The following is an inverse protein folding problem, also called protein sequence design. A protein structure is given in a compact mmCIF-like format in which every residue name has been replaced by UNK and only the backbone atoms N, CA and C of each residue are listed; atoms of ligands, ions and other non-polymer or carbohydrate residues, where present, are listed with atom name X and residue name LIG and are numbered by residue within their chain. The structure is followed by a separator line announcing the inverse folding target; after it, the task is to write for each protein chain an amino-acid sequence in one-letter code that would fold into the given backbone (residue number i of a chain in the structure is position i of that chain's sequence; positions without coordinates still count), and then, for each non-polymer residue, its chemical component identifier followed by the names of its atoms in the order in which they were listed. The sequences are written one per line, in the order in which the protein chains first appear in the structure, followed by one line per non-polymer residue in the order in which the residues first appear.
data_IF_292633035008
#
_entry.id   IF_292633035008
#
_cell.length_a   1.000
_cell.length_b   1.000
_cell.length_c   1.000
_cell.angle_alpha   90.00
_cell.angle_beta   90.00
_cell.angle_gamma   90.00
#
_symmetry.space_group_name_H-M   'P 1'
#
loop_
_entity.id
_entity.type
_entity.pdbx_description
1 polymer ?
#
# COMPACT_ATOMS: atom_id res chain seq x y z
N UNK A 1 8.04 -17.46 -62.62
CA UNK A 1 8.47 -19.38 -63.04
C UNK A 1 7.61 -19.48 -61.52
N UNK A 2 6.30 -19.80 -61.66
CA UNK A 2 5.57 -20.34 -60.14
C UNK A 2 5.72 -21.48 -59.47
N UNK A 3 5.69 -21.37 -57.96
CA UNK A 3 5.56 -22.09 -57.12
C UNK A 3 5.53 -22.17 -55.55
N UNK A 4 5.38 -22.50 -54.90
CA UNK A 4 4.02 -23.25 -54.61
C UNK A 4 3.07 -22.62 -53.01
N UNK A 5 2.09 -22.96 -52.89
CA UNK A 5 1.10 -22.31 -51.39
C UNK A 5 1.60 -22.95 -50.71
N UNK A 6 1.41 -22.58 -49.17
CA UNK A 6 1.88 -23.32 -47.80
C UNK A 6 0.23 -23.00 -47.81
N UNK A 7 -0.29 -23.83 -47.61
CA UNK A 7 -1.45 -24.14 -46.53
C UNK A 7 -0.27 -24.39 -45.12
N UNK A 8 -1.05 -23.82 -43.93
CA UNK A 8 -0.89 -24.16 -42.64
C UNK A 8 -1.63 -23.56 -41.71
N UNK A 9 -2.46 -24.55 -41.20
CA UNK A 9 -3.54 -24.44 -40.14
C UNK A 9 -3.27 -24.03 -38.97
N UNK A 10 -3.80 -22.65 -38.72
CA UNK A 10 -3.54 -21.68 -37.55
C UNK A 10 -4.20 -22.78 -36.11
N UNK A 11 -3.65 -23.45 -35.26
CA UNK A 11 -4.41 -24.01 -34.12
C UNK A 11 -5.04 -22.85 -33.50
N UNK A 12 -6.07 -23.15 -32.91
CA UNK A 12 -6.43 -22.17 -31.98
C UNK A 12 -5.59 -22.26 -30.82
N UNK A 13 -5.12 -21.55 -30.61
CA UNK A 13 -4.83 -20.36 -29.21
C UNK A 13 -5.71 -21.23 -28.09
N UNK A 14 -5.42 -21.79 -27.42
CA UNK A 14 -6.25 -22.21 -26.03
C UNK A 14 -6.72 -21.02 -25.40
N UNK A 15 -7.19 -19.72 -25.21
CA UNK A 15 -7.49 -18.52 -24.96
C UNK A 15 -8.44 -19.22 -23.58
N UNK A 16 -7.99 -20.49 -22.76
CA UNK A 16 -9.10 -20.98 -21.49
C UNK A 16 -7.56 -20.83 -20.06
N UNK A 17 -7.08 -19.58 -20.20
CA UNK A 17 -6.85 -19.40 -18.25
C UNK A 17 -8.08 -18.65 -17.94
N UNK A 18 -9.22 -19.83 -17.20
CA UNK A 18 -9.96 -19.55 -16.51
C UNK A 18 -9.37 -18.70 -14.93
N UNK A 19 -9.09 -17.87 -15.04
CA UNK A 19 -8.66 -17.04 -14.12
C UNK A 19 -9.99 -17.02 -13.00
N UNK A 20 -9.96 -18.27 -12.52
CA UNK A 20 -10.82 -18.07 -11.13
C UNK A 20 -10.64 -17.12 -10.17
N UNK A 21 -11.40 -16.05 -10.60
CA UNK A 21 -11.15 -14.62 -8.98
C UNK A 21 -11.60 -14.80 -7.95
N UNK A 22 -10.38 -15.66 -7.34
CA UNK A 22 -10.93 -15.42 -5.69
C UNK A 22 -11.73 -14.19 -5.38
N UNK A 23 -12.69 -14.89 -4.43
CA UNK A 23 -13.63 -13.72 -3.90
C UNK A 23 -13.00 -12.69 -3.40
N UNK A 24 -12.94 -11.73 -3.72
CA UNK A 24 -12.03 -10.28 -2.83
C UNK A 24 -12.54 -10.38 -1.66
N UNK A 25 -11.73 -10.10 -0.28
CA UNK A 25 -12.29 -10.14 0.88
C UNK A 25 -12.37 -8.02 0.82
N UNK A 26 -13.62 -7.99 1.34
CA UNK A 26 -13.30 -6.56 1.28
C UNK A 26 -13.84 -5.94 3.02
N UNK A 27 -13.31 -4.77 3.16
CA UNK A 27 -13.20 -3.69 4.75
C UNK A 27 -13.29 -2.03 4.21
N UNK A 28 -14.11 -2.08 4.54
CA UNK A 28 -14.98 -0.07 5.24
C UNK A 28 -14.00 0.53 6.58
N UNK A 29 -13.18 0.77 6.06
CA UNK A 29 -12.35 1.82 7.43
C UNK A 29 -13.73 3.07 7.81
N UNK A 30 -13.91 3.16 9.07
CA UNK A 30 -14.65 3.70 9.62
C UNK A 30 -14.30 5.24 9.32
N UNK A 31 -14.88 6.64 8.77
CA UNK A 31 -14.14 7.78 9.20
C UNK A 31 -13.15 8.15 10.71
N UNK A 32 -12.19 8.33 9.98
CA UNK A 32 -10.64 8.83 11.57
C UNK A 32 -10.75 7.69 12.05
N UNK A 33 -10.68 6.33 11.32
CA UNK A 33 -10.47 4.78 12.43
C UNK A 33 -9.14 3.91 11.21
N UNK A 34 -8.77 3.80 11.92
CA UNK A 34 -7.44 2.78 11.07
C UNK A 34 -8.13 1.17 11.00
N UNK A 35 -7.36 0.09 10.41
CA UNK A 35 -7.32 -1.19 9.70
C UNK A 35 -6.32 -1.79 9.08
N UNK A 36 -5.85 -3.09 10.08
CA UNK A 36 -4.75 -4.20 10.02
C UNK A 36 -5.05 -5.01 9.61
N UNK A 37 -4.14 -5.38 8.66
CA UNK A 37 -4.47 -6.10 8.02
C UNK A 37 -3.46 -7.42 7.41
N UNK A 38 -2.86 -8.66 7.35
CA UNK A 38 -1.80 -8.96 6.80
C UNK A 38 -2.04 -9.71 5.43
N UNK A 39 -0.51 -9.15 4.65
CA UNK A 39 -0.54 -9.47 2.74
C UNK A 39 0.90 -10.47 3.19
N UNK A 40 0.55 -11.63 1.91
CA UNK A 40 1.42 -12.92 1.75
C UNK A 40 2.06 -12.37 0.86
N UNK A 41 3.46 -12.53 0.81
CA UNK A 41 4.30 -12.73 -0.84
C UNK A 41 3.40 -12.87 -1.64
N UNK A 42 3.08 -12.19 -3.20
CA UNK A 42 2.58 -12.52 -4.19
C UNK A 42 0.83 -11.99 -4.23
N UNK A 43 0.14 -11.75 -2.97
CA UNK A 43 -1.19 -11.43 -2.84
C UNK A 43 -1.37 -9.94 -3.11
N UNK A 44 -1.90 -9.56 -3.54
CA UNK A 44 -2.53 -7.69 -3.71
C UNK A 44 -3.89 -7.55 -2.96
N UNK A 45 -3.71 -6.08 -2.66
CA UNK A 45 -4.74 -5.44 -1.82
C UNK A 45 -5.11 -4.24 -2.62
N UNK A 46 -6.10 -3.29 -2.61
CA UNK A 46 -6.50 -2.23 -3.13
C UNK A 46 -6.82 -1.61 -1.65
N UNK A 47 -6.52 0.18 -2.07
CA UNK A 47 -7.31 0.81 -1.44
C UNK A 47 -7.79 1.47 -2.50
N UNK A 48 -9.27 1.75 -2.02
CA UNK A 48 -10.20 2.54 -2.93
C UNK A 48 -11.02 3.58 -1.90
N UNK A 49 -11.12 5.28 -2.70
CA UNK A 49 -11.54 6.26 -2.09
C UNK A 49 -12.79 5.93 -2.59
N UNK A 50 -13.87 5.84 -1.49
CA UNK A 50 -15.07 5.64 -2.10
C UNK A 50 -15.61 6.59 -2.37
N UNK A 51 -15.76 7.80 -1.80
CA UNK A 51 -16.65 9.07 -1.76
C UNK A 51 -15.66 10.29 -2.48
N UNK A 52 -14.02 9.70 -3.03
CA UNK A 52 -13.23 11.02 -3.24
C UNK A 52 -12.92 11.88 -2.36
N UNK A 53 -11.98 12.57 -2.09
CA UNK A 53 -11.01 13.24 -1.64
C UNK A 53 -10.70 13.04 -0.21
N UNK A 54 -10.50 11.63 0.49
CA UNK A 54 -10.40 11.23 1.61
C UNK A 54 -8.61 10.76 1.12
N UNK A 55 -7.68 11.62 2.33
CA UNK A 55 -6.04 11.04 2.11
C UNK A 55 -6.42 9.71 2.94
N UNK A 56 -5.50 9.19 3.16
CA UNK A 56 -4.96 7.90 3.54
C UNK A 56 -3.36 8.33 4.26
N UNK A 57 -3.32 7.94 5.34
CA UNK A 57 -1.49 7.19 5.95
C UNK A 57 -1.48 5.86 5.87
N UNK A 58 -0.75 5.45 5.03
CA UNK A 58 -0.42 4.19 4.83
C UNK A 58 0.75 3.58 5.26
N UNK A 59 1.08 2.47 5.86
CA UNK A 59 2.13 2.31 6.79
C UNK A 59 1.90 0.80 6.91
N UNK A 60 3.63 0.02 6.80
CA UNK A 60 3.75 -1.44 6.38
C UNK A 60 4.82 -1.60 7.01
N UNK A 61 4.33 -3.17 8.04
CA UNK A 61 5.45 -3.70 8.91
C UNK A 61 5.85 -5.03 8.25
N UNK A 62 7.03 -5.84 8.11
CA UNK A 62 7.75 -7.10 7.71
C UNK A 62 7.22 -7.64 9.56
N UNK A 63 6.36 -8.78 9.04
CA UNK A 63 6.23 -9.81 9.76
C UNK A 63 7.05 -10.72 10.60
N UNK A 64 7.17 -11.34 11.71
CA UNK A 64 8.72 -11.65 12.53
C UNK A 64 10.21 -10.57 12.32
N UNK A 65 9.50 -9.88 12.77
CA UNK A 65 10.70 -8.64 12.68
C UNK A 65 10.87 -7.67 14.05
N UNK A 66 9.55 -7.87 14.86
CA UNK A 66 9.50 -7.02 15.94
C UNK A 66 8.82 -5.86 15.26
N UNK A 67 8.76 -5.31 15.12
CA UNK A 67 8.06 -4.22 13.75
C UNK A 67 9.19 -3.49 13.86
N UNK A 68 10.51 -3.79 13.58
CA UNK A 68 11.79 -3.28 13.17
C UNK A 68 11.73 -3.13 12.49
N UNK A 69 11.47 -3.89 11.45
CA UNK A 69 11.51 -3.70 9.54
C UNK A 69 9.83 -3.01 9.30
N UNK A 70 10.32 -2.05 8.61
CA UNK A 70 8.88 -1.34 8.22
C UNK A 70 8.83 -0.49 6.70
N UNK A 71 8.00 -0.53 5.86
CA UNK A 71 8.07 0.61 5.07
C UNK A 71 8.28 2.06 5.25
N UNK A 72 9.70 2.46 4.23
CA UNK A 72 10.31 3.75 4.97
C UNK A 72 9.94 4.84 3.47
N UNK A 73 9.50 6.00 3.61
CA UNK A 73 9.97 7.11 3.11
C UNK A 73 10.73 7.38 2.66
N UNK A 74 11.72 7.32 3.44
CA UNK A 74 13.24 8.53 3.29
C UNK A 74 13.50 7.20 2.11
N UNK A 75 13.78 6.09 2.76
CA UNK A 75 14.22 5.15 1.14
C UNK A 75 13.77 4.65 -0.12
N UNK A 76 12.08 4.74 0.27
CA UNK A 76 11.61 4.91 -0.69
C UNK A 76 11.65 5.91 -2.13
N UNK A 77 11.87 7.17 -1.21
CA UNK A 77 12.48 8.71 -2.29
C UNK A 77 13.96 8.54 -2.80
N UNK A 78 14.82 7.67 -1.88
CA UNK A 78 16.50 7.03 -2.78
C UNK A 78 15.93 6.51 -3.85
N UNK A 79 15.86 5.92 -3.85
CA UNK A 79 15.48 4.61 -4.98
C UNK A 79 15.31 5.63 -6.37
N UNK A 80 14.13 6.46 -5.57
CA UNK A 80 12.78 6.95 -7.09
C UNK A 80 13.85 8.73 -7.25
N UNK A 81 14.74 8.61 -6.86
CA UNK A 81 15.17 9.76 -7.29
C UNK A 81 14.48 11.55 -6.87
N UNK A 82 13.99 11.02 -5.59
CA UNK A 82 12.97 11.79 -5.00
C UNK A 82 11.57 12.37 -6.09
N UNK A 83 11.10 11.28 -6.53
CA UNK A 83 9.80 11.28 -7.77
C UNK A 83 8.79 10.49 -6.57
N UNK A 84 7.25 10.87 -7.37
CA UNK A 84 6.64 9.90 -6.11
C UNK A 84 6.24 8.79 -6.79
N UNK A 85 6.38 7.61 -6.63
CA UNK A 85 6.00 6.04 -6.99
C UNK A 85 5.19 5.99 -8.28
N UNK A 86 5.56 5.56 -9.51
CA UNK A 86 4.69 5.32 -9.97
C UNK A 86 4.46 4.12 -10.90
N UNK A 87 3.49 3.71 -11.48
CA UNK A 87 2.78 2.04 -11.81
C UNK A 87 4.48 0.96 -12.09
N UNK A 88 4.54 0.64 -11.68
CA UNK A 88 5.54 -0.33 -11.43
C UNK A 88 6.87 -0.43 -10.45
N UNK A 89 6.86 0.82 -10.15
CA UNK A 89 7.93 1.34 -8.60
C UNK A 89 7.49 0.31 -7.77
N UNK A 90 8.91 0.13 -6.87
CA UNK A 90 8.74 -0.29 -5.88
C UNK A 90 8.31 0.75 -4.69
N UNK A 91 8.05 0.56 -3.50
CA UNK A 91 8.33 1.10 -2.09
C UNK A 91 9.54 0.25 -1.12
N UNK A 92 9.98 0.94 -0.34
CA UNK A 92 11.33 0.20 0.33
C UNK A 92 10.97 0.31 1.87
N UNK A 93 11.73 -0.73 2.38
CA UNK A 93 12.11 -0.80 4.05
C UNK A 93 13.10 -0.03 4.57
N UNK A 94 13.08 -0.16 5.39
CA UNK A 94 14.26 0.78 6.16
C UNK A 94 15.74 -0.16 6.39
N UNK A 95 15.42 -1.41 5.86
CA UNK A 95 16.70 -2.63 5.54
C UNK A 95 16.81 -2.54 4.04
N UNK A 96 16.73 -1.77 3.29
CA UNK A 96 16.48 -1.62 1.78
C UNK A 96 16.17 -2.92 0.80
N UNK A 97 15.10 -3.10 1.23
CA UNK A 97 14.49 -4.32 0.37
C UNK A 97 13.32 -3.54 -0.06
N UNK A 98 12.53 -4.39 -0.94
CA UNK A 98 11.23 -3.87 -1.39
C UNK A 98 10.39 -4.63 -0.86
N UNK A 99 9.36 -3.53 -0.30
CA UNK A 99 8.16 -4.50 0.51
C UNK A 99 6.91 -4.71 -0.46
N UNK A 100 6.59 -3.26 -1.21
CA UNK A 100 5.28 -3.15 -2.34
C UNK A 100 5.47 -2.81 -3.29
N UNK A 101 4.84 -3.30 -4.42
CA UNK A 101 5.00 -2.69 -5.66
C UNK A 101 3.89 -1.91 -5.86
N UNK A 102 3.84 -0.65 -6.86
CA UNK A 102 2.59 -0.04 -7.15
C UNK A 102 2.21 -0.55 -8.43
N UNK A 103 0.77 -1.67 -8.71
CA UNK A 103 0.59 -2.32 -9.45
C UNK A 103 -0.59 -1.74 -10.39
N UNK A 104 -1.39 -0.50 -10.06
CA UNK A 104 -2.35 0.10 -10.58
C UNK A 104 -2.58 1.27 -9.74
N UNK A 105 -2.71 2.49 -9.85
CA UNK A 105 -3.25 3.63 -9.29
C UNK A 105 -4.30 4.75 -10.19
N UNK A 106 -5.17 5.34 -9.65
CA UNK A 106 -5.93 6.25 -10.60
C UNK A 106 -5.72 7.34 -9.94
N UNK A 107 -5.28 7.66 -8.44
CA UNK A 107 -4.82 8.86 -8.03
C UNK A 107 -4.13 10.08 -8.17
N UNK A 108 -2.90 8.95 -8.59
CA UNK A 108 -1.84 9.94 -9.25
C UNK A 108 -0.99 10.48 -8.00
N UNK A 109 -1.61 11.02 -7.20
CA UNK A 109 -0.77 11.83 -6.65
C UNK A 109 -0.47 11.39 -5.09
N UNK A 110 0.50 11.11 -4.28
CA UNK A 110 0.97 10.58 -3.41
C UNK A 110 2.34 11.80 -2.65
N UNK A 111 1.71 11.62 -0.90
CA UNK A 111 2.60 12.30 -0.60
C UNK A 111 3.56 11.49 0.49
N UNK A 112 5.16 11.95 0.02
CA UNK A 112 5.99 10.75 1.11
C UNK A 112 6.66 11.60 2.27
N UNK A 113 6.45 13.32 2.27
CA UNK A 113 7.18 14.25 2.49
C UNK A 113 7.41 14.99 4.29
N UNK A 114 5.61 14.53 4.76
CA UNK A 114 5.09 14.70 5.50
C UNK A 114 4.55 13.43 6.54
N UNK A 115 5.13 14.06 7.84
CA UNK A 115 4.61 12.53 9.18
C UNK A 115 3.04 12.72 9.37
N UNK A 116 2.54 11.74 9.74
CA UNK A 116 1.51 11.43 10.01
C UNK A 116 0.76 12.77 10.50
N UNK A 117 -0.58 12.94 10.97
CA UNK A 117 -0.87 13.92 12.04
C UNK A 117 -0.95 13.05 13.51
N UNK A 118 -0.64 13.85 14.45
CA UNK A 118 -0.13 12.94 15.64
C UNK A 118 -1.23 13.98 16.84
N UNK A 119 -1.75 13.67 17.62
CA UNK A 119 -1.98 14.35 18.71
C UNK A 119 -2.09 15.47 19.45
N UNK A 120 -0.67 15.84 19.64
CA UNK A 120 -0.20 16.68 20.12
C UNK A 120 -0.29 17.65 19.14
N UNK A 121 0.24 17.47 17.55
CA UNK A 121 -0.91 18.59 16.81
C UNK A 121 -1.88 18.95 17.15
N UNK A 122 -2.79 18.49 17.19
CA UNK A 122 -4.53 19.06 17.42
C UNK A 122 -4.00 20.09 18.54
N UNK A 123 -3.19 19.34 20.21
CA UNK A 123 -3.53 20.11 21.24
C UNK A 123 -2.92 20.88 20.94
N UNK A 124 -1.74 21.70 20.24
CA UNK A 124 -0.77 22.92 20.33
C UNK A 124 -2.41 24.06 19.48
N UNK A 125 -3.51 23.11 19.05
CA UNK A 125 -4.26 24.03 18.19
C UNK A 125 -5.13 24.34 19.84
N UNK A 126 -5.18 23.90 20.40
CA UNK A 126 -6.18 23.52 21.56
C UNK A 126 -7.44 22.94 21.50
N UNK A 127 -6.96 22.26 20.35
CA UNK A 127 -8.24 20.88 20.09
C UNK A 127 -7.63 19.60 21.16
N UNK A 128 -8.61 19.16 22.10
CA UNK A 128 -8.14 17.67 22.73
C UNK A 128 -9.38 16.72 22.33
N UNK A 129 -8.72 15.68 22.58
CA UNK A 129 -9.36 14.77 21.99
C UNK A 129 -9.52 14.44 20.88
N UNK A 130 -9.01 14.85 19.78
CA UNK A 130 -9.45 14.90 18.21
C UNK A 130 -8.26 13.39 18.04
N UNK A 131 -9.15 12.73 16.95
CA UNK A 131 -8.65 11.40 16.28
C UNK A 131 -7.38 12.49 15.56
N UNK A 132 -6.51 10.86 15.50
CA UNK A 132 -4.62 10.78 14.34
C UNK A 132 -4.62 10.17 13.94
N UNK A 133 -3.85 9.98 12.43
CA UNK A 133 -3.42 9.15 11.83
C UNK A 133 -2.60 8.08 12.74
N UNK A 134 -1.76 8.38 13.20
CA UNK A 134 -0.39 7.83 14.18
C UNK A 134 -1.26 7.44 15.40
N UNK A 135 -2.44 8.09 15.51
CA UNK A 135 -3.23 7.31 17.10
C UNK A 135 -4.41 6.12 16.48
N UNK A 136 -4.19 5.93 15.05
CA UNK A 136 -5.22 5.37 14.42
C UNK A 136 -4.23 3.86 14.23
N UNK A 137 -3.31 4.27 13.59
CA UNK A 137 -2.53 2.92 12.86
C UNK A 137 -1.84 2.43 14.76
N UNK A 138 -1.59 3.14 15.68
CA UNK A 138 -1.26 2.38 16.67
C UNK A 138 -2.10 1.46 17.37
N UNK A 139 -3.49 2.36 17.40
CA UNK A 139 -4.99 1.04 18.09
C UNK A 139 -5.27 0.13 17.04
N UNK A 140 -4.85 -0.14 15.40
CA UNK A 140 -5.04 -0.99 14.54
C UNK A 140 -3.67 -1.86 14.71
N UNK A 141 -2.73 -1.59 15.06
CA UNK A 141 -1.72 -2.22 14.86
C UNK A 141 -1.28 -3.03 16.68
N UNK A 142 -1.61 -2.55 17.76
CA UNK A 142 -2.03 -3.33 18.95
C UNK A 142 -1.83 -4.68 19.12
N UNK A 143 -2.39 -5.50 18.60
CA UNK A 143 -2.79 -6.85 18.20
C UNK A 143 -1.16 -7.20 17.87
N UNK A 144 -0.06 -6.39 17.37
CA UNK A 144 1.05 -6.82 16.31
C UNK A 144 1.81 -6.38 17.50
N UNK A 145 1.70 -6.19 18.67
CA UNK A 145 2.83 -5.78 19.45
C UNK A 145 3.10 -4.06 19.31
N UNK A 146 2.47 -2.94 18.80
CA UNK A 146 2.18 -1.81 19.13
C UNK A 146 2.34 -1.37 20.03
N UNK A 147 3.08 -0.42 21.13
CA UNK A 147 2.49 0.53 21.81
C UNK A 147 2.35 1.34 22.32
N UNK A 148 2.66 2.65 21.47
CA UNK A 148 1.94 3.61 21.30
C UNK A 148 2.40 4.63 19.78
N UNK A 149 2.01 6.02 19.93
CA UNK A 149 1.71 6.72 19.00
C UNK A 149 3.49 6.78 18.00
N UNK A 150 4.55 6.59 19.15
CA UNK A 150 6.05 6.82 18.66
C UNK A 150 6.03 5.83 17.90
N UNK A 151 5.95 4.72 18.19
CA UNK A 151 6.25 3.31 17.45
C UNK A 151 5.55 3.13 15.97
N UNK A 152 4.81 4.20 15.28
CA UNK A 152 4.49 4.15 13.79
C UNK A 152 5.42 5.29 13.06
N UNK A 153 6.20 6.41 14.10
CA UNK A 153 7.27 6.87 13.21
C UNK A 153 8.96 6.51 13.06
#
# INVERSE_FOLDING_TARGET
MVFPEFSNSLSPVNLHRQDQAAALKTHVIPAAHGYAFQVKKGEHFRVVDLYGEQVVDFAAWVQGTDLREKLSMAYTRFHLDGVTPAVGEYLWTNNDEPILQVVDDTVKVHDMTFMSCFPKMYEKEGIKGHRSCAGNISEAMAPYGMNGVLDVT
#
